data_IF_422539608754
#
_entry.id   IF_422539608754
#
_cell.length_a   1.000
_cell.length_b   1.000
_cell.length_c   1.000
_cell.angle_alpha   90.00
_cell.angle_beta   90.00
_cell.angle_gamma   90.00
#
_symmetry.space_group_name_H-M   'P 1'
#
loop_
_entity.id
_entity.type
_entity.pdbx_description
1 polymer ?
#
# COMPACT_ATOMS: atom_id res chain seq x y z
N UNK A 1 -11.00 -31.01 -9.95
CA UNK A 1 -10.38 -29.72 -9.18
C UNK A 1 -11.07 -28.77 -8.77
N UNK A 2 -11.32 -28.61 -7.44
CA UNK A 2 -12.93 -27.42 -6.99
C UNK A 2 -12.67 -26.50 -7.37
N UNK A 3 -13.05 -25.76 -8.18
CA UNK A 3 -13.02 -24.71 -8.67
C UNK A 3 -13.49 -23.65 -7.70
N UNK A 4 -14.83 -24.10 -6.39
CA UNK A 4 -14.88 -23.57 -5.74
C UNK A 4 -14.13 -23.53 -4.47
N UNK A 5 -13.74 -24.24 -4.41
CA UNK A 5 -12.37 -24.56 -3.36
C UNK A 5 -11.54 -22.97 -3.76
N UNK A 6 -10.99 -23.27 -4.75
CA UNK A 6 -10.17 -21.98 -5.50
C UNK A 6 -10.62 -20.65 -5.64
N UNK A 7 -11.87 -20.48 -5.93
CA UNK A 7 -12.62 -19.20 -5.99
C UNK A 7 -12.83 -18.67 -4.23
N UNK A 8 -13.04 -19.78 -3.30
CA UNK A 8 -13.00 -19.48 -2.26
C UNK A 8 -11.74 -18.76 -1.17
N UNK A 9 -10.20 -19.25 -2.00
CA UNK A 9 -9.43 -19.73 -1.82
C UNK A 9 -8.95 -17.83 -1.81
N UNK A 10 -9.16 -17.29 -3.15
CA UNK A 10 -9.16 -16.16 -3.64
C UNK A 10 -9.79 -15.30 -2.73
N UNK A 11 -10.71 -15.58 -2.74
CA UNK A 11 -11.50 -14.46 -1.63
C UNK A 11 -11.02 -14.19 -0.26
N UNK A 12 -10.46 -15.32 0.13
CA UNK A 12 -9.27 -15.11 1.61
C UNK A 12 -8.54 -14.59 1.30
N UNK A 13 -7.91 -14.81 0.34
CA UNK A 13 -6.18 -13.75 0.24
C UNK A 13 -6.53 -12.42 -0.44
N UNK A 14 -7.73 -12.16 -1.27
CA UNK A 14 -8.31 -10.78 -1.19
C UNK A 14 -8.22 -9.99 0.02
N UNK A 15 -9.25 -10.30 1.06
CA UNK A 15 -10.01 -9.97 2.15
C UNK A 15 -8.85 -9.62 3.19
N UNK A 16 -7.75 -10.67 3.32
CA UNK A 16 -6.22 -10.71 4.16
C UNK A 16 -5.22 -9.16 3.40
N UNK A 17 -5.31 -9.41 2.15
CA UNK A 17 -4.27 -7.97 1.64
C UNK A 17 -5.33 -6.56 1.91
N UNK A 18 -6.37 -6.44 1.60
CA UNK A 18 -7.01 -5.69 2.27
C UNK A 18 -6.86 -4.83 4.15
N UNK A 19 -7.36 -5.98 4.51
CA UNK A 19 -6.81 -5.52 5.55
C UNK A 19 -5.51 -5.44 6.47
N UNK A 20 -4.51 -6.32 5.49
CA UNK A 20 -2.92 -5.45 5.59
C UNK A 20 -2.82 -4.03 5.27
N UNK A 21 -3.11 -4.29 3.74
CA UNK A 21 -3.41 -2.71 3.34
C UNK A 21 -3.72 -1.44 4.23
N UNK A 22 -5.19 -1.53 4.45
CA UNK A 22 -5.69 -0.40 5.77
C UNK A 22 -4.65 -0.51 7.29
N UNK A 23 -4.01 -1.46 7.70
CA UNK A 23 -3.31 -1.17 8.89
C UNK A 23 -1.59 -0.60 8.48
N UNK A 24 -1.38 -0.74 7.28
CA UNK A 24 0.08 -0.04 6.87
C UNK A 24 -0.35 1.24 6.81
N UNK A 25 -1.64 1.74 6.55
CA UNK A 25 -2.41 2.89 5.89
C UNK A 25 -2.51 3.90 6.82
N UNK A 26 -2.92 3.31 7.90
CA UNK A 26 -3.39 3.92 9.60
C UNK A 26 -1.87 4.29 10.15
N UNK A 27 -0.92 3.33 10.26
CA UNK A 27 0.53 3.05 10.82
C UNK A 27 1.01 4.11 10.38
N UNK A 28 1.47 4.35 8.53
CA UNK A 28 1.74 5.35 7.76
C UNK A 28 1.49 6.84 8.40
N UNK A 29 -0.01 7.12 8.18
CA UNK A 29 -0.37 8.28 8.83
C UNK A 29 -0.18 8.28 10.49
N UNK A 30 -0.22 7.74 11.09
CA UNK A 30 0.06 8.04 12.42
C UNK A 30 1.64 8.21 12.74
N UNK A 31 2.54 7.97 11.86
CA UNK A 31 3.81 8.03 12.08
C UNK A 31 4.51 9.49 11.45
N UNK A 32 3.23 10.06 10.78
CA UNK A 32 3.47 11.12 9.63
C UNK A 32 3.16 12.11 10.86
N UNK A 33 1.82 11.86 11.25
CA UNK A 33 1.30 12.89 12.39
C UNK A 33 2.44 13.25 13.62
N UNK A 34 2.68 11.83 14.04
CA UNK A 34 4.05 12.21 15.42
C UNK A 34 5.27 12.80 14.60
N UNK A 35 5.57 12.46 13.68
CA UNK A 35 6.50 13.19 13.12
C UNK A 35 6.16 14.50 12.45
N UNK A 36 5.54 14.84 12.39
CA UNK A 36 5.02 16.42 12.32
C UNK A 36 4.79 17.16 13.54
N UNK A 37 4.22 17.13 14.43
CA UNK A 37 4.52 17.14 15.55
C UNK A 37 5.71 17.40 16.63
N UNK A 38 6.57 16.62 16.02
CA UNK A 38 7.57 16.77 17.11
C UNK A 38 8.30 17.97 16.13
N UNK A 39 8.35 18.53 15.19
CA UNK A 39 9.24 19.32 14.26
C UNK A 39 8.42 20.88 14.73
N UNK A 40 7.23 20.65 15.42
CA UNK A 40 6.26 21.47 15.24
C UNK A 40 7.29 22.31 16.61
N UNK A 41 8.03 23.75 16.20
CA UNK A 41 8.84 24.66 16.82
C UNK A 41 10.43 24.57 16.73
N UNK A 42 10.81 23.45 15.51
CA UNK A 42 11.99 23.50 14.90
C UNK A 42 12.23 24.53 13.74
N UNK A 43 13.09 25.28 14.14
CA UNK A 43 13.95 26.16 12.74
C UNK A 43 14.42 25.00 11.66
N UNK A 44 14.20 25.09 10.08
CA UNK A 44 14.82 24.29 9.39
C UNK A 44 16.38 23.80 9.27
N UNK A 45 16.79 23.89 10.25
CA UNK A 45 18.10 22.83 10.35
C UNK A 45 18.32 21.37 9.66
N UNK A 46 19.97 21.48 9.47
CA UNK A 46 20.39 20.13 8.10
C UNK A 46 20.03 18.97 9.18
N UNK A 47 19.78 18.99 9.84
CA UNK A 47 19.52 17.48 10.82
C UNK A 47 18.17 17.44 11.01
N UNK A 48 17.25 18.25 9.90
CA UNK A 48 16.06 17.92 9.68
C UNK A 48 16.38 17.12 8.33
N UNK A 49 17.05 16.89 7.88
CA UNK A 49 17.50 15.83 6.49
C UNK A 49 16.55 14.48 6.50
N UNK A 50 16.77 13.97 7.29
CA UNK A 50 16.83 12.32 7.40
C UNK A 50 15.36 12.33 8.09
N UNK A 51 14.53 13.13 8.58
CA UNK A 51 13.81 13.41 8.91
C UNK A 51 12.24 13.66 7.72
N UNK A 52 12.92 14.40 7.22
CA UNK A 52 12.14 15.03 5.71
C UNK A 52 11.85 13.81 4.88
N UNK A 53 13.17 12.84 4.65
CA UNK A 53 13.21 11.81 3.74
C UNK A 53 11.99 10.63 4.50
N UNK A 54 12.40 10.21 5.58
CA UNK A 54 11.25 9.58 6.64
C UNK A 54 9.68 9.82 5.97
N UNK A 55 9.55 11.11 6.29
CA UNK A 55 7.93 11.76 5.90
C UNK A 55 7.97 11.52 4.48
N UNK A 56 9.03 12.04 3.36
CA UNK A 56 8.43 11.50 2.00
C UNK A 56 8.37 9.74 1.61
N UNK A 57 9.40 9.56 2.19
CA UNK A 57 9.17 7.43 2.08
C UNK A 57 7.97 7.08 2.80
N UNK A 58 7.29 7.90 4.03
CA UNK A 58 6.03 7.09 4.46
C UNK A 58 4.67 7.71 3.56
N UNK A 59 4.99 8.92 3.22
CA UNK A 59 4.09 9.66 2.14
C UNK A 59 3.82 8.85 0.73
N UNK A 60 5.13 7.67 0.11
CA UNK A 60 5.01 7.41 -1.00
C UNK A 60 4.59 6.17 -0.67
N UNK A 61 4.86 5.39 0.40
CA UNK A 61 3.54 4.41 1.29
C UNK A 61 2.15 4.59 1.64
N UNK A 62 2.14 5.32 1.73
CA UNK A 62 0.88 5.97 1.94
C UNK A 62 -0.07 5.96 0.30
N UNK A 63 -0.02 6.59 -0.36
CA UNK A 63 0.39 6.74 -1.69
C UNK A 63 -0.20 5.35 -2.61
N UNK A 64 1.10 4.38 -2.11
CA UNK A 64 1.06 3.00 -2.89
C UNK A 64 -0.35 2.44 -2.16
N UNK A 65 -0.39 2.29 -0.88
CA UNK A 65 -1.59 1.99 -0.22
C UNK A 65 -2.72 2.59 -0.84
N UNK A 66 -3.00 3.62 -1.18
CA UNK A 66 -4.39 3.94 -1.82
C UNK A 66 -4.34 3.56 -2.40
N UNK A 67 -3.49 3.69 -3.79
CA UNK A 67 -3.13 3.22 -5.02
C UNK A 67 -3.83 1.54 -5.42
N UNK A 68 -4.05 0.60 -3.76
CA UNK A 68 -3.80 -1.08 -3.90
C UNK A 68 -5.58 -0.72 -3.69
N UNK A 69 -6.39 0.13 -2.98
CA UNK A 69 -7.47 -0.18 -2.28
C UNK A 69 -8.41 0.06 -3.63
N UNK A 70 -7.45 1.37 -4.52
CA UNK A 70 -8.89 1.60 -5.27
C UNK A 70 -8.77 0.71 -6.29
N UNK A 71 -7.36 -0.35 -6.73
CA UNK A 71 -7.50 -1.49 -7.46
C UNK A 71 -8.33 -2.58 -6.99
N UNK A 72 -8.37 -2.70 -5.86
CA UNK A 72 -9.31 -3.90 -5.39
C UNK A 72 -10.79 -3.41 -5.94
N UNK A 73 -11.21 -2.12 -5.50
CA UNK A 73 -12.46 -2.16 -6.03
C UNK A 73 -12.48 -1.97 -7.35
N UNK A 74 -11.79 -1.73 -8.49
CA UNK A 74 -11.78 -1.85 -9.65
C UNK A 74 -11.72 -3.45 -9.99
N UNK A 75 -11.22 -4.14 -9.40
CA UNK A 75 -11.05 -6.46 -9.37
C UNK A 75 -12.67 -6.37 -9.13
N UNK A 76 -13.20 -6.23 -8.04
CA UNK A 76 -14.57 -6.15 -7.31
C UNK A 76 -15.48 -6.15 -8.79
N UNK A 77 -15.55 -4.69 -9.16
CA UNK A 77 -16.41 -3.85 -10.20
C UNK A 77 -15.88 -5.32 -11.74
N UNK A 78 -14.72 -5.64 -11.95
CA UNK A 78 -14.64 -6.61 -12.92
C UNK A 78 -15.65 -7.92 -12.39
N UNK A 79 -14.91 -8.16 -11.53
CA UNK A 79 -15.61 -10.02 -11.21
C UNK A 79 -17.27 -9.71 -11.14
N UNK A 80 -18.22 -8.21 -10.86
CA UNK A 80 -19.01 -8.39 -11.15
C UNK A 80 -19.87 -8.24 -12.72
N UNK A 81 -18.79 -7.74 -13.29
CA UNK A 81 -19.10 -7.48 -14.88
C UNK A 81 -18.84 -9.00 -15.78
N UNK A 82 -17.82 -9.81 -15.27
CA UNK A 82 -17.76 -11.17 -15.65
C UNK A 82 -18.83 -11.85 -15.70
N UNK A 83 -19.57 -12.23 -13.93
CA UNK A 83 -21.00 -12.71 -14.13
C UNK A 83 -21.91 -11.85 -14.24
N UNK A 84 -21.98 -10.53 -14.84
CA UNK A 84 -23.18 -10.17 -15.39
C UNK A 84 -22.97 -9.96 -17.26
N UNK A 85 -21.87 -10.04 -17.58
CA UNK A 85 -21.48 -10.14 -19.04
C UNK A 85 -20.95 -10.78 -19.98
N UNK A 86 -20.92 -12.33 -19.08
CA UNK A 86 -20.42 -13.30 -19.74
C UNK A 86 -21.24 -13.98 -20.70
N UNK A 87 -22.03 -13.60 -21.47
CA UNK A 87 -23.02 -13.98 -22.72
C UNK A 87 -22.00 -14.72 -23.91
N UNK A 88 -20.59 -14.30 -23.89
CA UNK A 88 -19.65 -14.83 -24.93
C UNK A 88 -18.20 -15.54 -24.92
N UNK A 89 -18.02 -15.90 -25.04
CA UNK A 89 -16.41 -16.76 -24.57
C UNK A 89 -15.08 -15.81 -24.91
N UNK A 90 -15.49 -14.31 -25.94
CA UNK A 90 -14.31 -13.48 -26.49
C UNK A 90 -14.40 -12.18 -25.27
N UNK A 91 -15.14 -12.35 -24.71
CA UNK A 91 -15.49 -11.37 -23.55
C UNK A 91 -15.16 -11.67 -22.39
N UNK A 92 -15.05 -13.02 -21.99
CA UNK A 92 -14.46 -13.70 -20.86
C UNK A 92 -13.20 -13.70 -21.05
N UNK A 93 -12.26 -13.79 -21.99
CA UNK A 93 -11.12 -13.88 -22.08
C UNK A 93 -10.54 -12.42 -22.04
N UNK A 94 -10.79 -11.64 -22.96
CA UNK A 94 -10.43 -10.31 -22.73
C UNK A 94 -10.94 -10.05 -21.16
N UNK A 95 -11.74 -9.99 -20.31
CA UNK A 95 -11.98 -10.27 -19.02
C UNK A 95 -10.48 -10.56 -18.06
N UNK A 96 -10.20 -11.92 -18.31
CA UNK A 96 -8.83 -12.98 -17.84
C UNK A 96 -7.53 -11.77 -17.91
N UNK A 97 -7.61 -11.23 -19.12
CA UNK A 97 -6.20 -10.54 -19.48
C UNK A 97 -5.94 -9.27 -18.66
N UNK A 98 -7.65 -8.54 -18.46
CA UNK A 98 -7.26 -7.52 -18.09
C UNK A 98 -7.20 -7.55 -16.22
N UNK A 99 -7.99 -8.88 -15.73
CA UNK A 99 -7.80 -9.17 -14.28
C UNK A 99 -6.55 -9.54 -14.07
N UNK A 100 -5.58 -10.62 -14.67
CA UNK A 100 -3.86 -11.29 -14.58
C UNK A 100 -3.18 -10.11 -14.30
N UNK A 101 -3.40 -8.81 -15.04
CA UNK A 101 -2.47 -7.83 -15.92
C UNK A 101 -2.64 -7.19 -13.92
N UNK A 102 -4.11 -6.27 -13.87
CA UNK A 102 -4.18 -5.67 -12.06
C UNK A 102 -3.66 -6.17 -11.37
N UNK A 103 -4.08 -8.10 -11.27
CA UNK A 103 -3.33 -8.57 -9.85
C UNK A 103 -2.16 -8.57 -9.71
N UNK A 104 -1.63 -8.72 -10.63
CA UNK A 104 0.27 -8.39 -11.04
C UNK A 104 0.24 -7.05 -10.42
N UNK A 105 -0.14 -5.97 -10.81
CA UNK A 105 0.11 -4.86 -10.55
C UNK A 105 -0.10 -3.87 -9.19
N UNK A 106 -0.99 -4.71 -8.83
CA UNK A 106 -1.69 -4.81 -6.84
C UNK A 106 -0.94 -5.54 -6.30
N UNK A 107 -0.27 -6.62 -6.58
CA UNK A 107 0.61 -7.27 -5.96
C UNK A 107 1.94 -6.41 -5.53
N UNK A 108 2.71 -5.55 -7.13
CA UNK A 108 3.42 -5.25 -7.50
C UNK A 108 3.62 -3.93 -5.83
N UNK A 109 2.35 -2.92 -6.17
CA UNK A 109 2.06 -2.11 -5.37
C UNK A 109 2.01 -2.37 -3.70
N UNK A 110 1.21 -3.81 -3.17
CA UNK A 110 1.66 -4.04 -1.62
C UNK A 110 2.78 -3.48 -1.48
N UNK A 111 3.67 -4.41 -2.41
CA UNK A 111 5.16 -5.01 -1.67
C UNK A 111 6.23 -3.74 -1.57
N UNK A 112 5.55 -2.63 -2.57
CA UNK A 112 6.56 -1.63 -2.56
C UNK A 112 5.66 -0.34 -1.14
N UNK A 113 4.38 -0.36 -0.96
CA UNK A 113 3.97 0.06 0.08
C UNK A 113 4.95 -0.01 1.59
N UNK A 114 5.08 -1.38 1.60
CA UNK A 114 5.64 -1.97 2.67
C UNK A 114 7.11 -1.20 2.67
N UNK A 115 8.03 -1.86 1.29
CA UNK A 115 9.90 -1.18 1.49
C UNK A 115 9.63 0.20 1.71
N UNK A 116 8.43 1.14 0.96
CA UNK A 116 8.75 2.10 1.72
C UNK A 116 8.85 3.07 3.09
N UNK A 117 7.15 2.23 3.37
CA UNK A 117 7.05 2.28 4.93
C UNK A 117 8.14 1.62 5.88
N UNK A 118 9.10 0.50 5.69
CA UNK A 118 10.30 0.28 6.45
C UNK A 118 11.36 1.20 6.41
N UNK A 119 11.42 1.75 5.05
CA UNK A 119 13.06 2.35 4.70
C UNK A 119 12.54 3.93 5.82
N UNK A 120 11.25 4.46 5.59
CA UNK A 120 10.98 5.68 6.37
C UNK A 120 11.34 5.47 7.60
N UNK A 121 10.77 4.26 8.42
CA UNK A 121 10.78 4.21 9.73
C UNK A 121 12.55 3.67 10.17
N UNK A 122 12.94 3.47 9.47
CA UNK A 122 14.72 3.47 9.31
C UNK A 122 15.64 4.42 9.46
N UNK A 123 15.37 5.17 8.45
CA UNK A 123 15.21 6.80 8.48
C UNK A 123 15.16 7.32 9.60
N UNK A 124 13.70 7.44 9.58
CA UNK A 124 13.40 7.95 11.20
C UNK A 124 14.07 7.71 13.00
N UNK A 125 14.49 6.52 12.93
CA UNK A 125 15.22 5.65 13.72
C UNK A 125 16.61 6.43 13.94
N UNK A 126 17.23 6.26 12.47
CA UNK A 126 18.42 7.03 12.42
C UNK A 126 18.93 8.81 12.48
N UNK A 127 17.82 9.45 12.54
CA UNK A 127 16.95 11.10 12.79
C UNK A 127 17.37 11.17 14.36
N UNK A 128 16.39 10.08 14.86
CA UNK A 128 16.39 10.46 16.26
C UNK A 128 17.31 9.92 17.47
N UNK A 129 18.24 9.11 16.53
CA UNK A 129 19.87 8.69 17.19
C UNK A 129 21.04 10.43 17.24
N UNK A 130 20.87 10.41 16.17
CA UNK A 130 21.35 11.70 15.55
C UNK A 130 21.49 12.96 16.37
N UNK A 131 20.18 12.88 16.47
CA UNK A 131 19.57 14.21 17.32
C UNK A 131 20.10 13.71 18.91
N UNK A 132 19.54 12.73 19.05
CA UNK A 132 20.08 12.14 20.49
C UNK A 132 21.54 11.90 21.29
N UNK A 133 22.11 12.30 19.76
CA UNK A 133 23.58 12.23 20.53
C UNK A 133 24.10 13.66 20.85
N UNK A 134 24.52 14.10 21.45
CA UNK A 134 25.20 14.98 22.27
C UNK A 134 26.37 15.69 22.08
N UNK A 135 26.17 16.63 20.55
CA UNK A 135 27.66 17.64 20.46
C UNK A 135 28.24 17.82 21.90
#
# INVERSE_FOLDING_TARGET
MDTEAANKLQGQIQDTREKYTYFLLTAAGACIGYAVEKVAGFALSWKLTPLALSLVAWAISFWFGCRAIKRSEYGLRYNHAYLTAARSMPDKLALNSLMGDEARASASSSRWQFRFFVSGGVAFVLWRLLELLPR
#
